data_IF_092947796784
#
_entry.id   IF_092947796784
#
_cell.length_a   1.000
_cell.length_b   1.000
_cell.length_c   1.000
_cell.angle_alpha   90.00
_cell.angle_beta   90.00
_cell.angle_gamma   90.00
#
_symmetry.space_group_name_H-M   'P 1'
#
loop_
_entity.id
_entity.type
_entity.pdbx_description
1 polymer ?
#
# COMPACT_ATOMS: atom_id res chain seq x y z
N UNK A 1 -23.42 -12.64 6.24
CA UNK A 1 -22.53 -12.26 5.20
C UNK A 1 -22.60 -11.97 3.91
N UNK A 2 -23.80 -13.10 3.07
CA UNK A 2 -24.26 -12.69 1.81
C UNK A 2 -25.38 -11.73 2.06
N UNK A 3 -26.42 -12.02 3.10
CA UNK A 3 -27.16 -10.97 2.75
C UNK A 3 -26.94 -9.30 3.37
N UNK A 4 -25.73 -9.42 3.84
CA UNK A 4 -25.02 -8.39 4.30
C UNK A 4 -24.57 -7.70 3.25
N UNK A 5 -23.83 -8.18 2.45
CA UNK A 5 -23.43 -7.43 1.30
C UNK A 5 -24.25 -7.34 0.58
N UNK A 6 -25.38 -8.04 0.47
CA UNK A 6 -26.46 -7.52 -0.95
C UNK A 6 -26.95 -5.95 -0.20
N UNK A 7 -27.56 -5.95 0.70
CA UNK A 7 -28.21 -4.80 2.01
C UNK A 7 -26.97 -3.53 1.60
N UNK A 8 -25.47 -4.04 1.77
CA UNK A 8 -24.88 -2.86 1.26
C UNK A 8 -25.07 -2.48 -0.40
N UNK A 9 -24.81 -3.05 -1.20
CA UNK A 9 -25.22 -2.78 -2.65
C UNK A 9 -26.45 -2.47 -2.63
N UNK A 10 -27.72 -2.81 -1.98
CA UNK A 10 -28.81 -1.70 -2.05
C UNK A 10 -28.81 -0.37 -1.40
N UNK A 11 -27.75 -0.38 0.02
CA UNK A 11 -27.66 0.96 0.71
C UNK A 11 -26.83 2.29 -0.10
N UNK A 12 -25.62 1.43 -0.81
CA UNK A 12 -24.70 2.51 -1.44
C UNK A 12 -25.44 2.98 -2.39
N UNK A 13 -26.29 2.94 -3.42
CA UNK A 13 -26.99 4.01 -4.29
C UNK A 13 -27.89 5.32 -3.31
N UNK A 14 -28.24 4.68 -2.03
CA UNK A 14 -28.67 5.87 -1.10
C UNK A 14 -27.53 6.73 -0.43
N UNK A 15 -26.29 5.89 -0.41
CA UNK A 15 -24.99 6.69 0.27
C UNK A 15 -24.37 7.79 -0.75
N UNK A 16 -24.61 7.23 -1.84
CA UNK A 16 -23.87 8.25 -3.16
C UNK A 16 -24.24 9.52 -3.40
N UNK A 17 -25.16 9.87 -2.25
CA UNK A 17 -25.31 12.10 -1.76
C UNK A 17 -25.05 11.82 -0.65
N UNK A 18 -24.51 10.77 0.32
CA UNK A 18 -23.89 11.50 1.79
C UNK A 18 -22.43 11.44 1.64
N UNK A 19 -21.92 10.38 0.80
CA UNK A 19 -20.63 10.56 0.52
C UNK A 19 -19.77 11.22 -0.29
N UNK A 20 -20.59 11.93 -1.00
CA UNK A 20 -20.34 13.10 -2.17
C UNK A 20 -19.95 14.42 -0.86
N UNK A 21 -19.83 14.50 0.38
CA UNK A 21 -19.57 15.26 1.33
C UNK A 21 -17.86 15.37 1.91
N UNK A 22 -17.86 13.57 2.21
CA UNK A 22 -16.63 13.11 3.13
C UNK A 22 -15.38 12.89 1.56
N UNK A 23 -15.00 12.86 0.83
CA UNK A 23 -13.49 12.85 0.45
C UNK A 23 -12.47 12.99 0.93
N UNK A 24 -11.51 11.80 0.86
CA UNK A 24 -9.79 12.62 1.59
C UNK A 24 -9.66 13.28 0.66
N UNK A 25 -9.49 14.86 1.03
CA UNK A 25 -9.65 15.51 -0.51
C UNK A 25 -8.22 15.91 -0.22
N UNK A 26 -7.19 15.38 0.58
CA UNK A 26 -5.80 15.90 1.25
C UNK A 26 -6.71 17.40 2.24
N UNK A 27 -7.36 16.59 3.06
CA UNK A 27 -7.39 17.67 3.78
C UNK A 27 -6.57 17.68 5.25
N UNK A 28 -6.01 16.96 5.36
CA UNK A 28 -4.75 16.77 6.28
C UNK A 28 -4.01 17.67 5.49
N UNK A 29 -3.96 17.92 4.22
CA UNK A 29 -2.43 19.09 3.98
C UNK A 29 -3.52 20.91 3.97
N UNK A 30 -4.79 20.94 4.16
CA UNK A 30 -5.54 22.14 4.45
C UNK A 30 -5.92 22.20 5.95
N UNK A 31 -5.50 21.64 6.65
CA UNK A 31 -5.68 21.58 7.90
C UNK A 31 -4.67 22.36 8.63
N UNK A 32 -4.31 23.45 9.49
CA UNK A 32 -3.71 23.89 10.53
C UNK A 32 -2.41 23.30 10.96
N UNK A 33 -2.42 21.96 10.73
CA UNK A 33 -1.09 21.18 10.77
C UNK A 33 -0.18 20.92 9.70
N UNK A 34 -0.92 20.20 8.53
CA UNK A 34 -0.56 20.09 7.32
C UNK A 34 -0.12 21.57 6.85
N UNK A 35 -0.30 22.83 6.99
CA UNK A 35 -0.15 23.75 6.08
C UNK A 35 1.55 24.30 6.61
N UNK A 36 1.95 23.29 7.81
CA UNK A 36 3.38 23.84 8.51
C UNK A 36 4.35 23.12 7.93
N UNK A 37 3.98 21.76 7.72
CA UNK A 37 5.09 20.79 7.01
C UNK A 37 5.83 21.36 5.64
N UNK A 38 7.12 21.81 5.04
CA UNK A 38 7.25 22.25 4.68
C UNK A 38 7.21 20.86 3.24
N UNK A 39 6.00 20.97 2.12
CA UNK A 39 6.03 19.66 1.28
C UNK A 39 7.59 19.74 0.51
N UNK A 40 8.84 20.58 0.44
CA UNK A 40 9.52 20.18 -0.36
C UNK A 40 10.76 19.73 0.63
N UNK A 41 10.51 19.03 1.72
CA UNK A 41 11.38 18.64 2.74
C UNK A 41 11.05 17.05 2.85
N UNK A 42 10.30 16.25 2.26
CA UNK A 42 9.56 15.01 1.45
C UNK A 42 10.51 14.67 0.31
N UNK A 43 11.40 13.77 0.95
CA UNK A 43 12.47 12.93 0.64
C UNK A 43 11.50 12.03 -0.93
N UNK A 44 10.08 11.59 -0.47
CA UNK A 44 9.39 10.67 -1.45
C UNK A 44 8.91 12.61 -2.54
N UNK A 45 8.91 13.13 -1.83
CA UNK A 45 8.42 14.58 -3.33
C UNK A 45 10.03 14.85 -3.36
N UNK A 46 10.85 14.84 -3.46
CA UNK A 46 12.04 15.36 -3.71
C UNK A 46 12.07 14.45 -5.44
N UNK A 47 12.05 12.98 -4.90
CA UNK A 47 11.80 12.01 -5.96
C UNK A 47 10.53 11.93 -6.85
N UNK A 48 9.40 12.66 -6.36
CA UNK A 48 8.34 12.61 -7.45
C UNK A 48 7.75 13.77 -8.09
N UNK A 49 8.47 14.77 -7.13
CA UNK A 49 7.64 16.48 -7.11
C UNK A 49 9.30 17.48 -7.30
N UNK A 50 10.51 16.89 -7.58
CA UNK A 50 11.74 17.74 -8.76
C UNK A 50 10.95 18.25 -9.10
N UNK A 51 11.24 19.90 -9.75
CA UNK A 51 10.59 20.74 -10.58
C UNK A 51 10.51 20.33 -11.57
N UNK A 52 11.02 18.85 -12.31
CA UNK A 52 10.84 18.38 -13.54
C UNK A 52 10.52 16.69 -13.14
N UNK A 53 9.22 16.64 -13.54
CA UNK A 53 8.93 15.49 -13.55
C UNK A 53 10.06 14.69 -14.92
N UNK A 54 10.32 13.20 -14.56
CA UNK A 54 10.66 12.44 -15.48
C UNK A 54 10.11 12.16 -16.75
N UNK A 55 8.96 13.19 -16.68
CA UNK A 55 8.02 12.72 -18.19
C UNK A 55 9.18 13.98 -19.49
N UNK A 56 9.84 14.69 -18.69
CA UNK A 56 10.47 15.45 -19.44
C UNK A 56 12.22 16.11 -19.47
N UNK A 57 12.92 15.38 -18.33
CA UNK A 57 14.12 15.36 -18.33
C UNK A 57 14.17 13.92 -17.86
N UNK A 58 15.35 13.67 -18.60
CA UNK A 58 16.40 12.22 -17.65
C UNK A 58 17.13 13.08 -16.43
N UNK A 59 17.24 13.78 -16.09
CA UNK A 59 18.60 14.30 -15.46
C UNK A 59 18.04 14.71 -14.41
N UNK A 60 19.06 14.22 -12.91
CA UNK A 60 18.43 15.21 -11.98
C UNK A 60 19.63 16.09 -11.80
N UNK A 61 19.23 16.98 -11.70
CA UNK A 61 20.11 18.64 -11.03
C UNK A 61 20.90 18.18 -9.99
N UNK A 62 21.87 18.80 -9.55
CA UNK A 62 22.99 19.19 -8.75
C UNK A 62 22.20 19.57 -7.32
N UNK A 63 20.73 20.42 -7.65
CA UNK A 63 20.01 20.81 -6.06
C UNK A 63 18.94 19.78 -5.74
N UNK A 64 18.83 18.89 -6.79
CA UNK A 64 17.62 17.77 -5.92
C UNK A 64 18.83 16.39 -5.09
N UNK A 65 20.18 16.44 -5.45
CA UNK A 65 21.17 16.07 -4.83
C UNK A 65 21.36 16.24 -3.71
N UNK A 66 20.98 17.75 -2.92
CA UNK A 66 20.97 18.07 -1.77
C UNK A 66 20.09 17.83 -0.94
N UNK A 67 19.15 17.15 -1.80
CA UNK A 67 17.93 16.80 -0.66
C UNK A 67 17.69 15.79 -0.51
N UNK A 68 18.39 14.68 -0.82
CA UNK A 68 19.19 13.23 -0.86
C UNK A 68 19.39 13.07 0.82
N UNK A 69 18.80 12.17 1.91
CA UNK A 69 18.90 12.02 3.21
C UNK A 69 20.17 10.91 3.26
N UNK A 70 21.49 10.93 3.73
CA UNK A 70 22.91 10.11 3.61
C UNK A 70 22.70 9.77 5.01
N UNK A 71 22.86 8.24 5.00
CA UNK A 71 23.16 7.75 6.41
C UNK A 71 23.94 8.45 7.33
N UNK A 72 24.12 8.53 8.49
CA UNK A 72 24.74 9.02 9.40
C UNK A 72 25.95 8.92 9.65
N UNK A 73 26.44 7.56 8.66
CA UNK A 73 27.90 7.05 8.78
C UNK A 73 28.38 7.11 7.68
N UNK A 74 28.02 8.08 6.78
CA UNK A 74 28.03 8.44 5.44
C UNK A 74 29.87 9.23 5.25
N UNK A 75 30.47 9.40 6.69
CA UNK A 75 31.62 10.36 6.92
C UNK A 75 32.81 9.50 7.83
N UNK A 76 31.98 8.11 7.97
CA UNK A 76 32.68 6.95 8.64
C UNK A 76 33.23 6.49 7.66
N UNK A 77 34.86 6.35 7.58
CA UNK A 77 35.42 5.75 6.62
C UNK A 77 35.86 4.11 6.95
N UNK A 78 35.41 4.02 8.25
CA UNK A 78 35.95 2.92 8.89
C UNK A 78 34.40 1.92 9.28
N UNK A 79 33.47 2.46 8.80
CA UNK A 79 32.40 1.69 8.93
C UNK A 79 32.13 0.40 7.99
N UNK A 80 32.29 -1.17 8.98
CA UNK A 80 32.20 -1.79 7.97
C UNK A 80 31.20 -2.25 6.91
N UNK A 81 29.84 -1.65 7.19
CA UNK A 81 28.65 -1.44 6.41
C UNK A 81 29.13 -0.96 5.15
N UNK A 82 29.71 0.17 4.93
CA UNK A 82 30.21 0.73 3.63
C UNK A 82 30.77 -0.11 3.24
N UNK A 83 32.19 -0.54 3.50
CA UNK A 83 33.01 -1.93 3.00
C UNK A 83 32.31 -3.01 2.61
N UNK A 84 30.89 -3.62 2.97
CA UNK A 84 29.93 -4.52 2.53
C UNK A 84 29.13 -4.10 1.24
N UNK A 85 28.23 -3.08 1.17
CA UNK A 85 28.03 -2.89 0.89
C UNK A 85 28.26 -2.10 -0.63
N UNK A 86 30.03 -1.91 -0.71
CA UNK A 86 31.07 -1.39 -2.15
C UNK A 86 31.16 -2.73 -2.41
N UNK A 87 31.60 -3.72 -1.70
CA UNK A 87 32.03 -5.04 -2.22
C UNK A 87 31.00 -5.61 -2.99
N UNK A 88 29.47 -5.75 -2.40
CA UNK A 88 28.25 -6.03 -3.41
C UNK A 88 28.29 -5.31 -4.14
N UNK A 89 27.96 -4.04 -4.15
CA UNK A 89 27.64 -3.39 -5.27
C UNK A 89 29.02 -3.23 -6.57
N UNK A 90 30.08 -3.72 -5.84
CA UNK A 90 31.29 -3.57 -7.27
C UNK A 90 31.19 -5.16 -7.71
N UNK A 91 30.52 -6.46 -6.98
CA UNK A 91 30.46 -7.28 -7.36
C UNK A 91 29.06 -7.50 -8.45
N UNK A 92 28.54 -6.80 -8.35
CA UNK A 92 26.89 -6.52 -9.04
C UNK A 92 27.23 -5.69 -10.75
N UNK A 93 28.37 -4.61 -10.55
CA UNK A 93 28.76 -4.34 -11.54
C UNK A 93 29.52 -4.88 -12.36
N UNK A 94 30.64 -5.65 -12.13
CA UNK A 94 30.84 -6.49 -12.69
C UNK A 94 30.32 -8.02 -13.40
N UNK A 95 29.16 -8.24 -12.81
CA UNK A 95 28.42 -9.45 -13.41
C UNK A 95 26.83 -9.04 -14.16
N UNK A 96 27.06 -7.88 -13.89
CA UNK A 96 25.61 -7.12 -14.21
C UNK A 96 25.59 -7.08 -15.90
N UNK A 97 25.13 -8.48 -16.30
CA UNK A 97 24.99 -8.28 -17.81
C UNK A 97 23.39 -7.90 -18.42
N UNK A 98 23.35 -6.93 -19.45
CA UNK A 98 22.42 -6.45 -20.44
C UNK A 98 21.84 -7.56 -21.64
N UNK A 99 22.47 -8.77 -21.72
CA UNK A 99 22.11 -9.71 -22.49
C UNK A 99 21.45 -11.17 -22.13
N UNK A 100 20.23 -11.40 -23.18
CA UNK A 100 19.09 -11.80 -22.57
C UNK A 100 19.20 -13.41 -22.86
N UNK A 101 20.63 -13.80 -23.08
CA UNK A 101 21.18 -15.28 -22.67
C UNK A 101 21.93 -15.96 -21.52
N UNK A 102 22.21 -14.72 -20.66
CA UNK A 102 22.03 -15.31 -19.46
C UNK A 102 21.70 -16.84 -19.05
N UNK A 103 22.97 -17.44 -18.12
CA UNK A 103 22.68 -18.65 -17.57
C UNK A 103 21.30 -18.09 -16.52
N UNK A 104 20.26 -18.86 -16.43
CA UNK A 104 19.15 -18.97 -14.96
C UNK A 104 20.07 -19.10 -13.54
N UNK A 105 20.98 -19.76 -13.70
CA UNK A 105 21.88 -19.56 -12.55
C UNK A 105 21.98 -18.71 -11.91
N UNK A 106 22.75 -17.66 -12.45
CA UNK A 106 23.58 -16.12 -13.03
C UNK A 106 22.74 -15.27 -11.98
N UNK A 107 21.38 -15.64 -13.56
CA UNK A 107 20.22 -14.40 -12.87
C UNK A 107 19.56 -14.87 -11.44
N UNK A 108 19.63 -15.99 -10.74
CA UNK A 108 19.23 -15.91 -9.40
C UNK A 108 20.21 -15.66 -8.62
N UNK A 109 21.75 -16.03 -8.80
CA UNK A 109 22.93 -15.55 -8.07
C UNK A 109 22.65 -13.73 -8.22
N UNK A 110 22.68 -12.98 -9.19
CA UNK A 110 22.14 -11.62 -9.53
C UNK A 110 20.99 -10.94 -7.99
N UNK A 111 20.35 -11.92 -8.34
CA UNK A 111 18.89 -11.29 -7.49
C UNK A 111 19.65 -11.91 -5.81
N UNK A 112 19.78 -12.69 -5.44
CA UNK A 112 20.60 -13.11 -4.47
C UNK A 112 21.14 -11.93 -3.83
N UNK A 113 21.88 -11.50 -4.44
CA UNK A 113 22.78 -10.29 -4.29
C UNK A 113 22.86 -9.05 -4.38
N UNK A 114 21.39 -8.83 -4.98
CA UNK A 114 20.73 -7.54 -4.99
C UNK A 114 19.93 -7.29 -3.29
N UNK A 115 19.25 -8.54 -3.58
CA UNK A 115 18.82 -8.73 -1.85
C UNK A 115 19.85 -8.31 -0.72
N UNK A 116 20.57 -9.04 -1.15
CA UNK A 116 21.51 -8.80 0.28
C UNK A 116 21.97 -7.49 0.23
N UNK A 117 22.37 -6.46 -0.85
CA UNK A 117 22.43 -5.41 -0.98
C UNK A 117 21.69 -4.77 -0.27
N UNK A 118 20.37 -4.35 -0.58
CA UNK A 118 19.68 -3.63 0.08
C UNK A 118 19.10 -4.07 1.42
N UNK A 119 19.05 -5.48 2.29
CA UNK A 119 19.42 -5.60 3.75
C UNK A 119 20.57 -4.95 3.85
N UNK A 120 21.94 -4.78 3.58
CA UNK A 120 22.91 -3.72 3.81
C UNK A 120 22.61 -2.55 3.98
N UNK A 121 21.95 -2.42 3.08
CA UNK A 121 21.63 -0.29 3.25
C UNK A 121 20.49 -0.02 3.76
N UNK A 122 19.48 -1.28 4.02
CA UNK A 122 18.64 -0.99 5.22
C UNK A 122 19.09 -0.82 6.72
N UNK A 123 19.90 -1.94 6.64
CA UNK A 123 20.91 -1.88 8.19
C UNK A 123 21.58 -0.38 8.37
N UNK A 124 22.22 -0.03 6.96
CA UNK A 124 23.11 1.39 7.08
C UNK A 124 22.29 2.52 7.71
N UNK A 125 20.81 2.37 7.33
CA UNK A 125 19.59 3.26 7.36
C UNK A 125 19.33 3.55 8.56
N UNK A 126 19.66 2.14 9.32
CA UNK A 126 18.75 2.09 10.56
C UNK A 126 17.30 1.90 10.22
N UNK A 127 16.85 1.16 9.30
CA UNK A 127 15.43 1.09 8.92
C UNK A 127 15.04 0.47 9.65
N UNK A 128 13.48 0.58 10.05
CA UNK A 128 12.66 -0.78 11.50
C UNK A 128 12.17 -1.57 10.01
N UNK A 129 11.66 -2.62 10.83
CA UNK A 129 11.07 -3.86 9.63
C UNK A 129 9.57 -2.62 8.75
N UNK A 130 9.11 -1.88 9.89
CA UNK A 130 7.85 -1.02 9.17
C UNK A 130 8.60 -0.12 8.05
N UNK A 131 9.07 0.48 8.39
CA UNK A 131 10.09 2.02 7.32
C UNK A 131 10.42 0.89 6.06
N UNK A 132 11.01 -0.16 6.12
CA UNK A 132 11.87 -1.31 5.06
C UNK A 132 10.71 -1.75 4.08
N UNK A 133 9.84 -2.28 4.78
CA UNK A 133 7.78 -2.98 3.98
C UNK A 133 7.58 -1.32 2.98
N UNK A 134 7.42 -0.01 3.74
CA UNK A 134 7.09 1.54 3.25
C UNK A 134 7.94 1.51 2.01
N UNK A 135 9.65 1.01 2.07
CA UNK A 135 10.15 1.48 0.79
C UNK A 135 9.95 0.65 0.28
N UNK A 136 10.15 -0.96 0.34
CA UNK A 136 9.43 -2.18 -0.81
C UNK A 136 8.22 -2.02 -1.70
N UNK A 137 7.19 -1.77 -0.52
CA UNK A 137 6.25 -1.10 -1.58
C UNK A 137 6.09 -0.20 -2.53
N UNK A 138 6.67 1.16 -1.56
CA UNK A 138 7.02 2.17 -2.38
C UNK A 138 7.66 1.68 -4.03
N UNK A 139 8.87 1.14 -3.64
CA UNK A 139 9.74 0.97 -4.80
C UNK A 139 8.56 0.06 -6.16
N UNK A 140 8.35 -1.00 -5.59
CA UNK A 140 7.57 -2.04 -6.43
C UNK A 140 6.03 -1.67 -6.68
N UNK A 141 5.30 -0.97 -6.19
CA UNK A 141 4.04 -0.15 -6.64
C UNK A 141 4.14 1.50 -7.29
N UNK A 142 4.84 2.09 -6.69
CA UNK A 142 4.98 3.44 -7.01
C UNK A 142 5.95 3.16 -7.93
N UNK A 143 7.45 3.49 -7.77
CA UNK A 143 8.63 4.06 -8.37
C UNK A 143 8.63 3.27 -9.85
N UNK A 144 8.78 1.95 -9.19
CA UNK A 144 9.31 0.90 -10.22
C UNK A 144 8.42 0.98 -11.93
N UNK A 145 6.63 0.72 -11.96
CA UNK A 145 6.08 0.70 -13.26
C UNK A 145 5.94 2.01 -14.02
N UNK A 146 6.84 3.22 -12.94
CA UNK A 146 6.99 4.33 -14.07
C UNK A 146 7.91 4.93 -14.52
N UNK A 147 9.38 4.11 -13.83
CA UNK A 147 10.76 3.80 -14.64
C UNK A 147 11.23 2.94 -15.91
N UNK A 148 10.06 1.97 -15.69
CA UNK A 148 10.24 0.87 -16.57
C UNK A 148 8.93 1.39 -17.69
N UNK A 149 8.52 2.54 -17.40
CA UNK A 149 6.90 2.50 -18.43
C UNK A 149 6.03 1.93 -18.81
N UNK A 150 5.90 0.69 -17.66
CA UNK A 150 5.45 -0.62 -17.73
C UNK A 150 4.20 -0.53 -16.98
N UNK A 151 3.15 0.53 -17.05
CA UNK A 151 2.58 1.01 -15.62
C UNK A 151 1.54 -0.35 -15.60
N UNK A 152 0.74 -0.95 -16.91
CA UNK A 152 -0.18 -1.75 -17.03
C UNK A 152 0.16 -3.52 -16.87
N UNK A 153 1.82 -3.61 -17.19
CA UNK A 153 2.39 -4.70 -17.02
C UNK A 153 2.66 -5.27 -16.05
N UNK A 154 3.31 -4.41 -15.13
CA UNK A 154 4.09 -4.74 -13.90
C UNK A 154 2.81 -4.73 -12.66
N UNK A 155 2.85 -5.73 -11.82
CA UNK A 155 2.34 -5.70 -10.72
C UNK A 155 1.82 -4.90 -10.09
N UNK A 156 1.85 -3.88 -9.90
CA UNK A 156 1.10 -2.84 -9.22
C UNK A 156 -0.58 -2.56 -9.99
N UNK A 157 -0.72 -2.75 -10.93
CA UNK A 157 -2.21 -3.02 -11.90
C UNK A 157 -2.62 -4.44 -11.91
N UNK A 158 -1.89 -5.55 -11.76
CA UNK A 158 -2.81 -6.44 -11.38
C UNK A 158 -3.27 -7.02 -10.63
N UNK A 159 -4.53 -8.23 -10.89
CA UNK A 159 -5.17 -8.10 -9.90
C UNK A 159 -4.79 -9.02 -9.02
N UNK A 160 -5.28 -8.30 -7.50
CA UNK A 160 -4.75 -9.02 -5.99
C UNK A 160 -4.68 -10.14 -6.08
N UNK A 161 -4.01 -11.36 -5.41
CA UNK A 161 -4.30 -12.47 -5.02
C UNK A 161 -4.91 -12.91 -3.76
N UNK A 162 -5.59 -14.05 -3.13
CA UNK A 162 -5.69 -14.50 -1.99
C UNK A 162 -5.06 -14.31 -0.99
N UNK A 163 -3.88 -14.08 -1.48
CA UNK A 163 -2.46 -14.65 -0.68
C UNK A 163 -2.34 -13.01 -0.50
N UNK A 164 -2.45 -12.08 -1.54
CA UNK A 164 -2.18 -10.56 -0.89
C UNK A 164 -3.13 -9.94 0.06
N UNK A 165 -4.51 -10.55 -0.25
CA UNK A 165 -5.70 -9.50 0.49
C UNK A 165 -5.24 -10.18 2.05
N UNK A 166 -4.89 -11.66 1.73
CA UNK A 166 -4.53 -12.35 3.35
C UNK A 166 -3.22 -11.38 4.38
N UNK A 167 -2.52 -11.25 3.54
CA UNK A 167 -1.06 -10.44 4.03
C UNK A 167 -1.95 -8.75 4.70
N UNK A 168 -2.19 -8.60 3.51
CA UNK A 168 -3.42 -7.11 3.91
C UNK A 168 -3.93 -7.15 5.35
N UNK A 169 -4.62 -8.28 5.39
CA UNK A 169 -5.59 -8.39 6.35
C UNK A 169 -5.03 -8.65 7.63
N UNK A 170 -3.53 -9.52 7.68
CA UNK A 170 -3.21 -9.98 8.96
C UNK A 170 -2.51 -8.64 9.27
N UNK A 171 -1.91 -7.90 8.37
CA UNK A 171 -1.23 -6.79 8.96
C UNK A 171 -1.79 -5.70 9.38
N UNK A 172 -3.57 -5.08 8.82
CA UNK A 172 -4.26 -4.44 9.37
C UNK A 172 -4.54 -4.72 10.88
N UNK A 173 -4.52 -6.41 10.94
CA UNK A 173 -5.34 -6.41 12.38
C UNK A 173 -4.42 -6.36 13.49
N UNK A 174 -2.58 -6.62 12.57
CA UNK A 174 -1.56 -6.47 13.89
C UNK A 174 -1.63 -4.65 14.11
N UNK A 175 -1.89 -4.32 13.12
CA UNK A 175 -1.84 -2.69 13.09
C UNK A 175 -3.03 -1.89 14.43
N UNK A 176 -4.20 -2.29 14.18
CA UNK A 176 -5.20 -2.21 14.60
C UNK A 176 -5.09 -2.49 15.88
N UNK A 177 -5.50 -3.79 16.01
CA UNK A 177 -4.72 -4.51 17.73
C UNK A 177 -3.66 -3.33 18.43
N UNK A 178 -2.79 -3.07 17.87
CA UNK A 178 -2.03 -2.01 18.24
C UNK A 178 -2.41 -0.94 19.05
N UNK A 179 -3.43 -0.49 18.28
CA UNK A 179 -3.59 0.79 18.78
C UNK A 179 -5.03 1.03 19.10
N UNK A 180 -6.03 0.11 19.32
CA UNK A 180 -7.14 0.31 19.92
C UNK A 180 -7.51 -0.55 21.10
N UNK A 181 -6.26 -1.27 21.31
CA UNK A 181 -6.17 -1.90 22.12
C UNK A 181 -7.68 -2.62 22.94
N UNK A 182 -8.27 -3.39 22.34
CA UNK A 182 -9.49 -4.02 22.61
C UNK A 182 -10.08 -4.96 23.90
N UNK A 183 -9.00 -4.98 24.52
CA UNK A 183 -9.03 -5.50 26.09
C UNK A 183 -8.86 -7.06 26.05
N UNK A 184 -9.75 -7.55 26.27
CA UNK A 184 -10.36 -9.18 25.92
C UNK A 184 -10.42 -9.42 24.66
N UNK A 185 -10.50 -8.95 23.88
CA UNK A 185 -10.40 -9.05 22.23
C UNK A 185 -9.90 -8.43 21.32
N UNK A 186 -9.95 -9.31 20.49
CA UNK A 186 -8.87 -9.37 19.22
C UNK A 186 -9.68 -9.28 18.09
N UNK A 187 -8.80 -8.43 16.89
CA UNK A 187 -9.67 -8.01 15.14
C UNK A 187 -9.20 -9.45 14.71
N UNK A 188 -10.15 -9.96 14.00
CA UNK A 188 -9.76 -11.15 13.62
C UNK A 188 -10.77 -10.84 11.97
N UNK A 189 -9.50 -10.97 10.47
CA UNK A 189 -10.02 -10.68 9.56
C UNK A 189 -10.66 -11.74 8.77
N UNK A 190 -11.98 -11.70 7.67
CA UNK A 190 -12.39 -12.56 7.06
C UNK A 190 -12.19 -12.50 5.17
N UNK A 191 -11.25 -12.60 4.95
CA UNK A 191 -10.86 -12.57 3.26
C UNK A 191 -12.34 -12.99 2.34
N UNK A 192 -12.96 -11.91 1.31
CA UNK A 192 -13.99 -12.73 0.38
C UNK A 192 -13.00 -13.18 -0.62
N UNK A 193 -13.08 -14.53 -0.85
CA UNK A 193 -12.69 -15.20 -2.40
C UNK A 193 -14.20 -15.07 -2.87
N UNK A 194 -14.03 -14.52 -3.96
CA UNK A 194 -15.12 -14.89 -5.55
C UNK A 194 -14.97 -15.80 -6.22
N UNK A 195 -15.96 -16.40 -6.91
CA UNK A 195 -15.64 -17.66 -8.01
C UNK A 195 -15.11 -17.23 -9.26
N UNK A 196 -15.44 -15.75 -9.45
CA UNK A 196 -14.87 -15.12 -10.75
C UNK A 196 -13.96 -13.56 -10.59
N UNK A 197 -13.22 -13.12 -11.39
CA UNK A 197 -12.10 -12.15 -11.26
C UNK A 197 -13.30 -10.99 -11.46
N UNK A 198 -13.42 -10.28 -10.05
CA UNK A 198 -14.29 -9.20 -10.03
C UNK A 198 -13.19 -7.50 -9.87
N UNK A 199 -13.74 -6.70 -10.47
CA UNK A 199 -13.32 -5.57 -10.16
C UNK A 199 -12.93 -4.95 -8.58
N UNK A 200 -13.84 -5.16 -8.23
CA UNK A 200 -13.40 -5.35 -6.58
C UNK A 200 -13.22 -6.27 -5.55
N UNK A 201 -12.64 -5.98 -4.39
CA UNK A 201 -12.34 -7.17 -3.42
C UNK A 201 -12.80 -6.42 -2.11
N UNK A 202 -12.71 -7.61 -1.41
CA UNK A 202 -13.67 -7.41 0.16
C UNK A 202 -12.71 -7.95 1.08
N UNK A 203 -12.68 -7.22 2.53
CA UNK A 203 -12.15 -7.86 3.38
C UNK A 203 -13.35 -7.11 4.42
N UNK A 204 -13.66 -8.71 5.40
CA UNK A 204 -14.25 -8.04 6.90
C UNK A 204 -13.72 -7.81 7.92
N UNK A 205 -13.42 -7.04 8.73
CA UNK A 205 -13.03 -7.05 10.13
C UNK A 205 -13.87 -7.45 11.32
N UNK A 206 -13.70 -8.01 12.56
CA UNK A 206 -14.53 -8.45 12.97
C UNK A 206 -14.02 -8.44 14.73
N UNK A 207 -14.41 -7.83 15.59
CA UNK A 207 -14.11 -8.10 16.99
C UNK A 207 -14.40 -9.48 17.44
N UNK A 208 -13.66 -10.09 17.86
CA UNK A 208 -14.34 -11.46 18.95
C UNK A 208 -13.01 -11.65 20.12
N UNK A 209 -13.57 -12.54 20.67
CA UNK A 209 -13.09 -12.35 22.16
C UNK A 209 -11.77 -13.06 22.16
N UNK A 210 -10.66 -12.92 22.86
CA UNK A 210 -9.18 -13.61 22.45
C UNK A 210 -9.62 -14.91 23.05
N UNK A 211 -8.60 -15.67 22.06
CA UNK A 211 -9.02 -17.51 21.95
C UNK A 211 -8.02 -17.68 20.97
N UNK A 212 -8.21 -18.63 20.92
CA UNK A 212 -7.39 -19.57 19.67
C UNK A 212 -8.14 -19.23 18.50
N UNK A 213 -8.14 -18.28 17.95
CA UNK A 213 -9.05 -17.98 16.48
C UNK A 213 -8.04 -17.57 15.60
N UNK A 214 -8.29 -18.26 14.47
CA UNK A 214 -7.76 -18.05 13.23
C UNK A 214 -7.73 -16.02 12.96
N UNK A 215 -6.53 -15.97 13.00
CA UNK A 215 -6.51 -14.20 12.63
C UNK A 215 -6.80 -13.72 11.34
N UNK A 216 -6.93 -14.60 10.32
CA UNK A 216 -7.63 -14.93 8.83
C UNK A 216 -7.92 -15.50 8.39
N UNK A 217 -9.47 -15.32 7.85
CA UNK A 217 -10.18 -17.08 7.33
C UNK A 217 -10.37 -16.51 5.84
N UNK A 218 -10.50 -17.53 5.14
CA UNK A 218 -10.95 -16.79 3.86
C UNK A 218 -12.44 -17.84 3.80
N UNK A 219 -12.97 -16.69 3.44
CA UNK A 219 -14.80 -17.52 2.67
C UNK A 219 -14.91 -17.15 1.64
N UNK A 220 -15.60 -18.38 0.76
CA UNK A 220 -15.83 -18.21 -0.79
C UNK A 220 -17.26 -17.71 -1.07
N UNK A 221 -17.62 -16.96 -1.44
CA UNK A 221 -18.80 -16.76 -1.84
C UNK A 221 -19.36 -16.41 -3.56
N UNK A 222 -20.73 -17.11 -4.02
CA UNK A 222 -20.89 -17.55 -5.04
C UNK A 222 -22.07 -16.29 -4.91
N UNK A 223 -22.65 -15.97 -6.25
CA UNK A 223 -24.09 -15.41 -6.59
C UNK A 223 -24.38 -13.73 -6.31
N UNK A 224 -23.07 -13.42 -5.92
CA UNK A 224 -22.51 -11.63 -5.59
C UNK A 224 -21.80 -11.10 -6.59
N UNK A 225 -21.38 -11.40 -8.13
CA UNK A 225 -20.75 -10.87 -8.89
C UNK A 225 -21.40 -9.17 -9.30
N UNK A 226 -23.07 -10.03 -9.68
CA UNK A 226 -23.78 -8.48 -10.35
C UNK A 226 -23.64 -7.23 -9.13
N UNK A 227 -23.62 -7.43 -7.96
CA UNK A 227 -23.84 -6.52 -6.90
C UNK A 227 -23.02 -5.91 -6.46
N UNK A 228 -21.20 -6.66 -6.57
CA UNK A 228 -19.78 -6.11 -6.74
C UNK A 228 -19.45 -5.70 -7.93
N UNK A 229 -19.97 -5.78 -9.01
CA UNK A 229 -20.12 -5.12 -10.08
C UNK A 229 -20.97 -3.96 -10.14
N UNK A 230 -22.03 -3.69 -9.42
CA UNK A 230 -22.81 -2.46 -9.33
C UNK A 230 -22.18 -1.51 -8.37
N UNK A 231 -22.22 -1.92 -7.47
CA UNK A 231 -20.88 -1.39 -6.29
C UNK A 231 -20.01 -0.61 -6.75
N UNK A 232 -18.97 -1.39 -7.75
CA UNK A 232 -17.64 -0.66 -8.92
C UNK A 232 -18.15 0.46 -9.75
N UNK A 233 -18.87 -0.13 -9.86
CA UNK A 233 -19.59 1.31 -10.53
C UNK A 233 -20.22 2.74 -10.42
N UNK A 234 -20.90 2.68 -9.23
CA UNK A 234 -21.28 3.26 -8.38
C UNK A 234 -19.87 4.29 -7.66
N UNK A 235 -19.02 3.36 -7.11
CA UNK A 235 -18.07 3.74 -6.81
C UNK A 235 -17.13 4.74 -7.69
N UNK A 236 -17.37 4.97 -8.58
CA UNK A 236 -16.82 5.13 -9.95
C UNK A 236 -17.53 6.84 -10.34
N UNK A 237 -16.42 7.79 -10.26
CA UNK A 237 -17.01 8.84 -10.05
C UNK A 237 -16.05 9.71 -10.97
N UNK A 238 -17.03 10.68 -11.95
CA UNK A 238 -15.61 11.54 -13.31
C UNK A 238 -15.69 12.80 -12.55
N UNK A 239 -14.37 13.03 -12.54
CA UNK A 239 -13.78 14.36 -12.04
C UNK A 239 -13.35 15.35 -13.08
N UNK A 240 -13.44 14.90 -14.59
CA UNK A 240 -13.36 15.85 -15.79
C UNK A 240 -13.49 14.74 -16.28
N UNK A 241 -12.86 15.30 -17.70
CA UNK A 241 -13.26 14.77 -19.05
C UNK A 241 -12.50 13.50 -19.07
N UNK A 242 -12.74 12.45 -19.56
CA UNK A 242 -12.03 11.26 -19.56
C UNK A 242 -11.09 11.07 -18.08
N UNK A 243 -11.27 11.84 -17.34
CA UNK A 243 -10.99 11.22 -15.96
C UNK A 243 -11.74 10.33 -14.85
N UNK A 244 -11.22 9.62 -13.99
CA UNK A 244 -12.53 9.14 -13.38
C UNK A 244 -11.33 8.55 -12.14
N UNK A 245 -12.02 8.68 -10.66
CA UNK A 245 -12.09 7.98 -9.59
C UNK A 245 -12.76 7.03 -8.86
N UNK A 246 -11.89 5.47 -8.53
CA UNK A 246 -12.50 4.65 -8.27
C UNK A 246 -12.44 5.01 -6.92
N UNK A 247 -13.46 4.87 -5.69
CA UNK A 247 -13.65 5.44 -4.62
C UNK A 247 -13.15 4.20 -3.32
N UNK A 248 -12.53 3.59 -2.79
CA UNK A 248 -12.94 2.90 -1.28
C UNK A 248 -13.72 2.99 -0.87
N UNK A 249 -14.44 2.12 -0.23
CA UNK A 249 -15.57 2.10 0.71
C UNK A 249 -15.33 1.16 1.93
N UNK A 250 -15.67 2.27 3.20
CA UNK A 250 -15.43 2.04 4.65
C UNK A 250 -16.68 1.57 5.10
N UNK A 251 -17.51 0.69 5.49
CA UNK A 251 -18.36 0.15 6.21
C UNK A 251 -18.64 0.04 7.58
N UNK A 252 -19.09 0.35 8.02
CA UNK A 252 -18.90 0.08 10.14
C UNK A 252 -20.37 -0.04 10.75
N UNK A 253 -19.98 -1.91 11.35
CA UNK A 253 -21.25 -2.46 12.03
C UNK A 253 -20.96 -2.19 13.16
N UNK A 254 -21.92 -3.37 13.96
CA UNK A 254 -21.54 -2.72 15.45
C UNK A 254 -20.63 -3.91 16.33
N UNK A 255 -20.09 -5.01 15.34
CA UNK A 255 -19.86 -6.00 15.64
C UNK A 255 -17.77 -5.79 15.22
N UNK A 256 -17.66 -5.20 14.00
CA UNK A 256 -17.10 -4.66 13.22
C UNK A 256 -17.15 -3.81 12.26
N UNK A 257 -15.86 -3.81 10.54
CA UNK A 257 -16.35 -3.37 9.52
C UNK A 257 -16.13 -3.87 8.06
N UNK A 258 -15.91 -3.40 7.20
CA UNK A 258 -15.91 -3.88 6.09
C UNK A 258 -14.98 -3.04 5.37
N UNK A 259 -13.89 -3.04 4.52
CA UNK A 259 -13.46 -2.61 3.38
C UNK A 259 -13.15 -3.22 2.38
N UNK A 260 -13.96 -2.19 1.29
CA UNK A 260 -14.28 -2.77 -0.49
C UNK A 260 -13.23 -1.99 -0.93
N UNK A 261 -12.35 -2.25 -1.76
CA UNK A 261 -11.24 -1.67 -2.67
C UNK A 261 -11.20 -1.71 -4.06
N UNK A 262 -10.18 -1.05 -4.72
CA UNK A 262 -9.97 -2.07 -6.47
C UNK A 262 -9.51 -3.08 -6.17
N UNK A 263 -9.30 -3.99 -6.77
CA UNK A 263 -8.92 -5.30 -6.78
C UNK A 263 -7.48 -5.31 -7.53
N UNK A 264 -6.71 -3.97 -7.76
CA UNK A 264 -5.41 -3.34 -7.67
C UNK A 264 -4.57 -4.20 -6.71
N UNK A 265 -3.06 -5.17 -7.27
CA UNK A 265 -2.15 -5.38 -6.19
C UNK A 265 -1.89 -3.82 -5.53
N UNK A 266 -1.82 -3.06 -5.44
CA UNK A 266 -1.41 -1.48 -5.10
C UNK A 266 -2.08 -1.34 -3.68
N UNK A 267 -3.13 -1.51 -4.24
CA UNK A 267 -4.39 -0.91 -3.06
C UNK A 267 -4.54 -2.28 -1.70
N UNK A 268 -3.83 -3.49 -2.13
CA UNK A 268 -4.00 -4.92 -1.10
C UNK A 268 -2.62 -4.84 -0.49
N UNK A 269 -1.05 -4.10 -0.64
CA UNK A 269 0.25 -4.42 -0.14
C UNK A 269 -0.02 -3.95 1.53
N UNK A 270 0.82 -4.32 2.16
CA UNK A 270 1.22 -3.81 3.68
C UNK A 270 1.12 -2.74 3.81
N UNK A 271 1.72 -1.88 3.11
CA UNK A 271 1.98 -0.29 3.11
C UNK A 271 0.35 -0.14 3.24
N UNK A 272 -0.24 -0.54 1.84
CA UNK A 272 -2.00 0.02 2.02
C UNK A 272 -2.50 -0.67 3.55
N UNK A 273 -2.49 -1.47 3.84
CA UNK A 273 -3.08 -1.72 4.81
C UNK A 273 -2.23 -0.85 6.41
N UNK A 274 -1.25 -0.19 6.53
CA UNK A 274 -1.18 0.96 7.37
C UNK A 274 -1.59 1.89 7.29
N UNK A 275 -1.75 2.46 5.67
CA UNK A 275 -2.34 3.67 5.40
C UNK A 275 -3.99 3.43 5.91
N UNK A 276 -4.41 2.20 5.44
CA UNK A 276 -5.99 2.14 5.81
C UNK A 276 -6.50 2.01 7.45
N UNK A 277 -5.13 1.26 8.22
CA UNK A 277 -5.74 1.25 9.40
C UNK A 277 -5.62 3.17 10.40
N UNK A 278 -4.79 3.63 9.68
CA UNK A 278 -4.79 5.07 10.06
C UNK A 278 -6.13 5.59 10.26
N UNK A 279 -6.70 5.23 8.65
CA UNK A 279 -8.30 5.90 8.08
C UNK A 279 -9.01 5.46 9.26
N UNK A 280 -9.35 4.51 9.72
CA UNK A 280 -9.95 3.38 10.48
C UNK A 280 -9.92 4.02 12.06
N UNK A 281 -8.66 4.09 12.11
CA UNK A 281 -8.41 4.95 13.61
C UNK A 281 -9.09 6.61 13.51
N UNK A 282 -8.55 7.31 12.45
CA UNK A 282 -9.27 8.15 12.55
C UNK A 282 -11.08 9.11 11.89
N UNK A 283 -12.02 7.55 11.55
CA UNK A 283 -12.61 7.34 11.77
C UNK A 283 -13.68 6.82 13.02
N UNK A 284 -13.55 6.03 13.44
CA UNK A 284 -13.58 5.40 14.90
C UNK A 284 -13.44 6.80 15.81
N UNK A 285 -12.34 7.53 15.76
CA UNK A 285 -12.27 8.01 16.73
C UNK A 285 -13.15 9.76 16.30
N UNK A 286 -13.71 10.19 15.20
CA UNK A 286 -14.36 11.05 15.05
C UNK A 286 -16.15 10.73 15.00
N UNK A 287 -16.37 9.46 15.33
CA UNK A 287 -17.72 8.92 15.93
C UNK A 287 -17.59 9.22 16.72
N UNK A 288 -16.75 8.99 18.27
CA UNK A 288 -16.71 9.25 19.20
C UNK A 288 -16.77 10.44 19.83
N UNK A 289 -16.82 11.48 19.19
CA UNK A 289 -16.77 12.73 19.70
C UNK A 289 -18.41 13.28 19.21
N UNK A 290 -19.02 12.78 18.22
CA UNK A 290 -20.50 13.18 17.68
C UNK A 290 -21.59 12.45 19.09
#
# INVERSE_FOLDING_TARGET
>A
MLEELKQIGGQVKLLDEFYKRNFDTGDFWQSKYGKKIDKRQRVDMAFMFSSALGWDRHLIEPVDWLQVRLPDSILNETDSGWVEILQREQWLREHWQTDTNTSASLRHEIAMKQEKLNQAIFQLYGLSEQEILLVEDTVQYGIKPILTKQLRTLNALAKATTNDLQTYAQRMCMQLDSILHYGSSELVATVIEFSQQLPLHVCRFTQKNLGNNKKVTVVRLNDIDDIIDQIAENLRTAIADHMYVQRSLHIYENDGFWIIKGAEQRLWCESAALNDADVVVREHMEAMVD
#
